data_IF_198323415022
#
_entry.id   IF_198323415022
#
_cell.length_a   1.000
_cell.length_b   1.000
_cell.length_c   1.000
_cell.angle_alpha   90.00
_cell.angle_beta   90.00
_cell.angle_gamma   90.00
#
_symmetry.space_group_name_H-M   'P 1'
#
loop_
_entity.id
_entity.type
_entity.pdbx_description
1 polymer ?
#
# COMPACT_ATOMS: atom_id res chain seq x y z
N UNK A 1 12.68 -15.96 -15.67
CA UNK A 1 11.00 -15.48 -15.69
C UNK A 1 10.55 -15.09 -14.64
N UNK A 2 10.70 -16.09 -13.45
CA UNK A 2 10.55 -16.33 -12.12
C UNK A 2 11.23 -15.32 -11.37
N UNK A 3 13.11 -15.43 -11.60
CA UNK A 3 13.77 -15.26 -10.83
C UNK A 3 13.64 -13.63 -10.83
N UNK A 4 13.22 -12.81 -12.06
CA UNK A 4 12.80 -11.25 -12.04
C UNK A 4 11.61 -11.14 -11.24
N UNK A 5 10.54 -11.79 -11.43
CA UNK A 5 9.46 -11.33 -10.12
C UNK A 5 9.28 -11.60 -9.31
N UNK A 6 10.72 -12.86 -8.80
CA UNK A 6 11.08 -13.42 -7.17
C UNK A 6 11.58 -11.98 -6.61
N UNK A 7 12.93 -11.12 -7.13
CA UNK A 7 13.44 -10.40 -6.70
C UNK A 7 13.02 -9.08 -7.15
N UNK A 8 12.08 -8.78 -7.36
CA UNK A 8 11.31 -8.14 -7.42
C UNK A 8 10.26 -8.30 -5.90
N UNK A 9 9.98 -9.14 -5.76
CA UNK A 9 9.13 -9.18 -4.44
C UNK A 9 10.03 -8.77 -3.28
N UNK A 10 10.88 -9.45 -3.41
CA UNK A 10 11.55 -9.62 -2.74
C UNK A 10 12.38 -8.13 -1.87
N UNK A 11 12.35 -6.95 -2.92
CA UNK A 11 13.05 -5.83 -2.96
C UNK A 11 11.57 -4.92 -2.34
N UNK A 12 10.54 -5.12 -3.05
CA UNK A 12 9.34 -4.32 -2.61
C UNK A 12 8.81 -4.85 -1.35
N UNK A 13 9.30 -6.14 -0.63
CA UNK A 13 8.99 -6.39 0.67
C UNK A 13 9.26 -6.13 1.94
N UNK A 14 10.72 -4.95 1.56
CA UNK A 14 11.30 -4.08 2.26
C UNK A 14 10.65 -3.00 2.53
N UNK A 15 10.04 -2.55 1.55
CA UNK A 15 9.26 -1.34 2.07
C UNK A 15 9.32 -0.60 0.36
N UNK A 16 8.84 0.57 0.55
CA UNK A 16 8.23 1.25 -0.66
C UNK A 16 9.56 1.79 -1.69
N UNK A 17 9.30 1.47 -2.76
CA UNK A 17 10.67 1.64 -3.87
C UNK A 17 10.24 2.35 -5.16
N UNK A 18 10.82 3.71 -5.39
CA UNK A 18 10.37 3.78 -6.80
C UNK A 18 11.49 3.16 -7.98
N UNK A 19 10.84 3.56 -9.55
CA UNK A 19 11.09 2.83 -10.31
C UNK A 19 12.36 2.44 -10.73
N UNK A 20 12.82 3.92 -10.36
CA UNK A 20 14.77 4.22 -10.71
C UNK A 20 14.95 3.51 -9.52
N UNK A 21 14.38 3.38 -8.15
CA UNK A 21 15.43 2.29 -7.47
C UNK A 21 15.42 1.02 -7.51
N UNK A 22 14.42 0.78 -7.95
CA UNK A 22 13.94 -0.83 -8.57
C UNK A 22 15.15 -0.93 -10.07
N UNK A 23 15.07 -0.14 -11.07
CA UNK A 23 15.90 -0.27 -12.15
C UNK A 23 17.78 -0.04 -11.86
N UNK A 24 17.37 0.21 -10.81
CA UNK A 24 19.59 0.52 -10.37
C UNK A 24 19.48 -1.05 -9.48
N UNK A 25 18.43 -1.13 -9.14
CA UNK A 25 19.13 -2.07 -7.77
C UNK A 25 18.77 -3.50 -8.55
N UNK A 26 18.32 -3.90 -9.71
CA UNK A 26 18.41 -5.18 -10.59
C UNK A 26 19.01 -5.21 -12.08
N UNK A 27 19.26 -4.02 -12.21
CA UNK A 27 20.02 -3.72 -14.08
C UNK A 27 18.63 -4.20 -15.15
N UNK A 28 17.32 -3.91 -14.67
CA UNK A 28 16.58 -3.91 -15.96
C UNK A 28 16.03 -2.71 -16.47
N UNK A 29 15.58 -2.98 -17.63
CA UNK A 29 15.14 -1.65 -18.33
C UNK A 29 14.02 -1.29 -17.64
N UNK A 30 13.64 -0.10 -18.16
CA UNK A 30 12.36 0.69 -17.42
C UNK A 30 10.75 -0.60 -17.87
N UNK A 31 11.26 -0.24 -19.27
CA UNK A 31 10.47 -1.65 -19.94
C UNK A 31 9.50 -3.23 -19.72
N UNK A 32 11.14 -3.64 -19.09
CA UNK A 32 11.10 -4.88 -18.56
C UNK A 32 10.55 -4.52 -17.50
N UNK A 33 11.04 -3.54 -16.21
CA UNK A 33 10.30 -3.53 -15.06
C UNK A 33 8.28 -3.21 -15.00
N UNK A 34 8.09 -2.48 -16.30
CA UNK A 34 6.45 -1.97 -16.52
C UNK A 34 6.49 -3.80 -16.17
N UNK A 35 6.30 -4.45 -17.01
CA UNK A 35 6.03 -5.94 -17.46
C UNK A 35 6.15 -6.60 -16.27
N UNK A 36 7.30 -6.79 -15.97
CA UNK A 36 7.25 -7.05 -14.32
C UNK A 36 6.11 -7.22 -13.60
N UNK A 37 5.87 -5.86 -13.00
CA UNK A 37 5.20 -4.96 -12.61
C UNK A 37 3.37 -5.53 -12.44
N UNK A 38 3.06 -5.53 -13.97
CA UNK A 38 1.97 -5.64 -14.51
C UNK A 38 1.87 -7.13 -14.35
N UNK A 39 2.86 -8.37 -14.24
CA UNK A 39 2.90 -9.62 -13.91
C UNK A 39 2.24 -9.94 -12.41
N UNK A 40 2.83 -8.87 -11.83
CA UNK A 40 2.76 -8.87 -10.29
C UNK A 40 1.17 -8.55 -9.68
N UNK A 41 0.91 -7.65 -10.88
CA UNK A 41 -0.45 -7.43 -10.82
C UNK A 41 -0.97 -6.82 -9.27
N UNK A 42 -2.05 -7.36 -8.63
CA UNK A 42 -2.51 -6.99 -6.95
C UNK A 42 -1.36 -7.42 -6.38
N UNK A 43 -0.49 -8.11 -6.22
CA UNK A 43 0.62 -7.84 -4.81
C UNK A 43 1.90 -6.69 -5.42
N UNK A 44 1.44 -5.97 -6.46
CA UNK A 44 1.80 -4.48 -6.24
C UNK A 44 1.56 -3.24 -5.57
N UNK A 45 1.24 -2.51 -4.94
CA UNK A 45 0.57 -1.36 -4.23
C UNK A 45 1.03 -0.25 -5.03
N UNK A 46 0.57 0.52 -5.41
CA UNK A 46 1.21 1.68 -5.44
C UNK A 46 1.20 2.50 -4.90
N UNK A 47 1.39 3.75 -4.65
CA UNK A 47 1.25 4.88 -3.27
C UNK A 47 2.26 5.93 -4.14
N UNK A 48 1.19 7.67 -4.31
CA UNK A 48 1.86 8.31 -4.97
C UNK A 48 1.43 8.89 -6.12
N UNK A 49 1.89 9.64 -7.11
CA UNK A 49 1.48 9.65 -8.12
C UNK A 49 2.48 10.80 -8.74
N UNK A 50 2.40 10.07 -10.48
CA UNK A 50 3.53 10.37 -11.44
C UNK A 50 4.89 10.37 -11.52
N UNK A 51 6.12 11.61 -10.57
CA UNK A 51 7.33 11.50 -10.60
C UNK A 51 7.61 10.84 -9.12
N UNK A 52 6.78 10.91 -8.23
CA UNK A 52 7.10 10.47 -6.55
C UNK A 52 5.91 9.19 -6.42
N UNK A 53 5.86 8.75 -7.63
CA UNK A 53 5.24 7.02 -7.27
C UNK A 53 6.03 6.60 -7.07
N UNK A 54 5.88 5.33 -6.10
CA UNK A 54 6.52 4.17 -5.32
C UNK A 54 5.77 2.92 -5.43
N UNK A 55 6.21 2.18 -5.11
CA UNK A 55 5.87 0.32 -5.40
C UNK A 55 5.90 -0.12 -3.92
N UNK A 56 5.37 -0.80 -4.02
CA UNK A 56 5.23 -1.69 -2.72
C UNK A 56 4.58 -3.30 -2.55
N UNK A 57 4.42 -4.03 -1.63
CA UNK A 57 3.92 -5.43 -2.12
C UNK A 57 2.89 -5.81 -0.70
N UNK A 58 1.87 -5.83 -1.15
CA UNK A 58 0.57 -6.31 -0.52
C UNK A 58 1.32 -7.30 0.48
N UNK A 59 0.58 -7.33 2.08
CA UNK A 59 1.10 -8.19 2.76
C UNK A 59 0.21 -9.14 2.96
N UNK A 60 0.11 -10.35 2.07
CA UNK A 60 -0.98 -11.30 2.64
C UNK A 60 -0.70 -12.19 3.76
N UNK A 61 0.49 -12.44 3.78
CA UNK A 61 1.14 -13.15 5.02
C UNK A 61 0.05 -13.13 6.14
N UNK A 62 -0.35 -11.40 6.48
CA UNK A 62 -1.18 -11.43 7.52
C UNK A 62 -2.90 -11.46 7.46
N UNK A 63 -3.49 -12.10 6.32
CA UNK A 63 -4.74 -12.41 6.50
C UNK A 63 -5.86 -11.76 5.95
N UNK A 64 -5.38 -10.23 6.18
CA UNK A 64 -6.16 -8.87 5.95
C UNK A 64 -6.08 -8.41 4.34
N UNK A 65 -7.70 -8.42 4.46
CA UNK A 65 -8.25 -7.93 3.40
C UNK A 65 -8.32 -6.36 2.98
N UNK A 66 -8.47 -5.89 2.09
CA UNK A 66 -8.77 -4.55 2.28
C UNK A 66 -9.90 -4.27 2.75
N UNK A 67 -9.56 -3.16 3.80
CA UNK A 67 -10.11 -2.47 4.78
C UNK A 67 -11.14 -1.48 4.10
N UNK A 68 -12.64 -0.89 3.77
CA UNK A 68 -12.86 -0.06 3.97
C UNK A 68 -12.57 1.23 4.81
N UNK A 69 -12.50 2.08 5.04
CA UNK A 69 -12.78 2.93 5.99
C UNK A 69 -13.74 4.38 5.66
N UNK A 70 -15.33 4.48 6.54
CA UNK A 70 -15.47 5.42 6.32
C UNK A 70 -15.76 6.56 7.51
N UNK A 71 -16.02 7.31 7.11
CA UNK A 71 -16.49 9.15 8.25
C UNK A 71 -17.70 9.16 8.37
N UNK A 72 -17.98 9.41 9.63
CA UNK A 72 -19.35 9.85 10.03
C UNK A 72 -18.92 11.63 10.26
N UNK A 73 -19.95 12.29 9.52
CA UNK A 73 -19.81 13.37 9.60
C UNK A 73 -20.62 13.83 10.57
N UNK A 74 -20.45 15.41 10.86
CA UNK A 74 -21.18 16.33 11.80
C UNK A 74 -23.24 16.15 11.78
N UNK A 75 -23.36 15.72 10.49
CA UNK A 75 -24.68 15.41 9.86
C UNK A 75 -25.11 14.00 10.66
N UNK A 76 -24.42 13.16 11.06
CA UNK A 76 -24.25 12.03 10.90
C UNK A 76 -24.51 11.32 9.71
N UNK A 77 -24.24 11.54 8.56
CA UNK A 77 -24.05 10.88 7.31
C UNK A 77 -22.60 9.92 7.27
N UNK A 78 -22.74 9.27 6.75
CA UNK A 78 -21.21 7.80 6.26
C UNK A 78 -20.70 8.45 5.58
N UNK A 79 -19.34 8.37 4.99
CA UNK A 79 -19.19 8.98 4.11
C UNK A 79 -17.86 7.91 3.72
N UNK A 80 -17.72 7.59 2.21
CA UNK A 80 -16.18 7.06 1.64
C UNK A 80 -15.08 7.77 2.35
N UNK A 81 -14.00 7.22 3.12
CA UNK A 81 -13.17 8.00 3.64
C UNK A 81 -11.92 7.35 2.41
N UNK A 82 -11.70 6.08 2.17
CA UNK A 82 -10.52 4.85 1.73
C UNK A 82 -10.87 3.57 1.84
N UNK A 83 -9.56 3.43 1.40
CA UNK A 83 -9.57 1.74 1.89
C UNK A 83 -7.91 1.59 2.52
N UNK A 84 -7.76 0.51 3.09
CA UNK A 84 -6.79 0.59 3.84
C UNK A 84 -6.25 -0.57 3.41
N UNK A 85 -5.02 -0.54 2.81
CA UNK A 85 -4.38 -2.03 2.44
C UNK A 85 -3.26 -2.53 3.28
N UNK A 86 -3.12 -3.45 3.71
CA UNK A 86 -1.77 -3.81 4.15
C UNK A 86 -0.40 -4.07 3.44
N UNK A 87 0.62 -3.29 3.66
CA UNK A 87 1.59 -4.02 2.70
C UNK A 87 2.70 -4.17 3.61
N UNK A 88 3.72 -4.92 2.77
CA UNK A 88 5.26 -5.41 3.84
C UNK A 88 5.63 -4.56 3.74
N UNK A 89 6.93 -4.53 5.04
CA UNK A 89 7.01 -4.99 6.00
C UNK A 89 5.86 -5.26 7.41
N UNK A 90 5.04 -3.74 7.52
CA UNK A 90 4.35 -4.38 8.43
C UNK A 90 3.40 -2.70 8.64
N UNK A 91 4.14 -2.34 7.26
CA UNK A 91 2.94 -1.23 7.02
C UNK A 91 1.10 -0.52 6.33
N UNK A 92 1.22 0.01 5.70
CA UNK A 92 -0.52 0.39 5.07
C UNK A 92 -0.79 1.23 4.47
N UNK A 93 -1.36 1.27 3.45
CA UNK A 93 -1.58 2.26 2.22
C UNK A 93 -2.63 2.55 2.12
N UNK A 94 -2.94 3.88 2.42
CA UNK A 94 -4.55 4.43 2.67
C UNK A 94 -4.98 5.05 1.36
N UNK A 95 -5.53 4.13 0.57
CA UNK A 95 -6.52 4.73 -1.10
C UNK A 95 -7.17 5.70 -0.76
N UNK A 96 -7.27 7.04 -0.69
CA UNK A 96 -8.28 8.03 -0.37
C UNK A 96 -9.51 7.58 -0.97
N UNK A 97 -10.41 8.41 -1.25
CA UNK A 97 -11.99 8.66 -1.58
C UNK A 97 -11.31 9.35 -3.19
N UNK A 98 -10.41 10.30 -3.09
CA UNK A 98 -10.19 11.21 -3.50
C UNK A 98 -9.02 10.83 -4.73
N UNK A 99 -8.67 9.83 -4.75
CA UNK A 99 -7.50 9.46 -5.29
C UNK A 99 -5.65 9.01 -4.78
N UNK A 100 -5.65 10.18 -4.16
CA UNK A 100 -4.43 9.66 -3.43
C UNK A 100 -4.06 9.08 -2.29
N UNK A 101 -3.07 8.88 -1.98
CA UNK A 101 -2.21 7.58 -1.35
C UNK A 101 -1.50 8.55 -0.09
N UNK A 102 -1.58 7.32 1.13
CA UNK A 102 -0.87 7.55 2.22
C UNK A 102 -0.20 6.65 2.18
N UNK A 103 1.32 6.45 2.91
CA UNK A 103 1.80 5.21 3.14
C UNK A 103 2.42 5.33 5.03
N UNK A 104 2.01 4.54 5.90
CA UNK A 104 2.21 4.52 7.49
C UNK A 104 2.81 3.03 7.45
N UNK A 105 4.39 2.97 7.97
CA UNK A 105 5.01 2.30 8.70
C UNK A 105 4.46 1.74 10.05
N UNK A 106 3.23 0.40 9.92
CA UNK A 106 3.13 0.48 10.93
C UNK A 106 1.27 0.83 11.08
N UNK A 107 0.58 1.03 11.81
CA UNK A 107 -0.68 1.64 12.17
C UNK A 107 -0.69 2.70 12.22
N UNK A 108 -1.63 3.78 10.98
CA UNK A 108 -1.23 5.03 10.86
C UNK A 108 -2.00 5.62 12.41
N UNK A 109 -1.33 6.82 12.81
CA UNK A 109 -1.68 7.30 14.45
C UNK A 109 -3.35 7.84 13.63
N UNK A 110 -3.41 8.74 12.59
CA UNK A 110 -4.23 9.13 12.73
C UNK A 110 -6.11 8.34 12.49
N UNK A 111 -5.48 7.02 12.02
CA UNK A 111 -6.70 6.12 12.22
C UNK A 111 -6.87 5.61 13.76
N UNK A 112 -5.89 5.53 14.11
CA UNK A 112 -5.87 5.45 15.98
C UNK A 112 -7.24 6.51 16.24
N UNK A 113 -6.88 7.87 16.07
CA UNK A 113 -7.17 9.41 16.70
C UNK A 113 -9.03 8.88 16.09
N UNK A 114 -9.33 8.06 15.04
CA UNK A 114 -10.98 8.15 14.52
C UNK A 114 -11.26 7.22 14.99
N UNK A 115 -11.14 6.48 15.64
CA UNK A 115 -11.98 5.16 16.83
C UNK A 115 -11.90 5.83 18.04
N UNK A 116 -13.09 5.38 18.61
CA UNK A 116 -13.10 5.46 19.76
C UNK A 116 -12.30 4.33 20.82
N UNK A 117 -12.15 4.79 21.77
CA UNK A 117 -11.09 3.79 22.82
C UNK A 117 -11.32 2.81 22.94
N UNK A 118 -12.76 2.77 23.34
CA UNK A 118 -13.59 1.43 23.91
C UNK A 118 -13.62 0.82 22.63
N UNK A 119 -13.41 1.00 21.11
CA UNK A 119 -13.20 0.07 20.20
C UNK A 119 -12.08 -0.53 19.77
N UNK A 120 -11.05 0.19 20.11
CA UNK A 120 -9.73 -0.39 20.01
C UNK A 120 -9.23 -1.23 21.33
N UNK A 121 -10.01 -0.87 22.64
CA UNK A 121 -9.70 -1.46 23.36
C UNK A 121 -10.20 -3.12 23.64
N UNK A 122 -11.29 -3.45 22.54
CA UNK A 122 -11.79 -4.66 22.90
C UNK A 122 -11.60 -5.61 21.66
N UNK A 123 -10.22 -5.32 20.65
CA UNK A 123 -9.97 -5.98 19.62
C UNK A 123 -8.84 -6.74 20.75
#
# INVERSE_FOLDING_TARGET
>A
MSLQLDELRRLLAVGPQSAQQLIEKTGISQSTLSRALGRLGDEVVRLGAARSMQYTLRDSLRGLLDIPVYRVNNEGQIKDFGTLVAVRPQGFVMRQADGTTLYSDGLPWWLADMFPQGFLGRA
#
